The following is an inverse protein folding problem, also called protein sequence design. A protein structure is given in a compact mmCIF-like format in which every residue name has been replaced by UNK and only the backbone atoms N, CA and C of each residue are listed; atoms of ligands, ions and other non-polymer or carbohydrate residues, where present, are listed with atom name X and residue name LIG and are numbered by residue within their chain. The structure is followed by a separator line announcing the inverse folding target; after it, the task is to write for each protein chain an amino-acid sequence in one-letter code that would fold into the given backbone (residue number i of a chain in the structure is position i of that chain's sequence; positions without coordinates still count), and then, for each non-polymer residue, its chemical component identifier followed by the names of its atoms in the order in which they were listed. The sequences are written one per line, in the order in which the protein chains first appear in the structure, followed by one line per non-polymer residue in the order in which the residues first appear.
data_IF_263841918414
#
_entry.id   IF_263841918414
#
_cell.length_a   1.000
_cell.length_b   1.000
_cell.length_c   1.000
_cell.angle_alpha   90.00
_cell.angle_beta   90.00
_cell.angle_gamma   90.00
#
_symmetry.space_group_name_H-M   'P 1'
#
loop_
_entity.id
_entity.type
_entity.pdbx_description
1 polymer ?
#
# COMPACT_ATOMS: atom_id res chain seq x y z
N UNK A 1 40.32 22.98 -5.45
CA UNK A 1 39.79 22.04 -4.16
C UNK A 1 38.67 22.59 -3.60
N UNK A 2 37.47 21.03 -4.17
CA UNK A 2 36.21 20.87 -3.90
C UNK A 2 36.12 20.39 -2.47
N UNK A 3 35.71 21.11 -1.44
CA UNK A 3 35.25 20.00 -0.37
C UNK A 3 34.32 19.36 -0.25
N UNK A 4 34.34 18.32 -0.46
CA UNK A 4 33.29 17.32 0.37
C UNK A 4 32.94 17.15 1.22
N UNK A 5 31.78 17.60 1.35
CA UNK A 5 31.00 17.77 2.99
C UNK A 5 30.78 16.27 2.95
N UNK A 6 31.44 15.65 3.64
CA UNK A 6 31.02 14.18 3.34
C UNK A 6 29.95 13.95 4.93
N UNK A 7 29.46 15.14 5.81
CA UNK A 7 27.78 15.18 6.37
C UNK A 7 27.13 15.11 5.68
N UNK A 8 25.98 14.56 6.06
CA UNK A 8 24.55 15.07 5.19
C UNK A 8 23.76 16.11 6.26
N UNK A 9 23.44 16.99 5.20
CA UNK A 9 22.85 18.17 5.88
C UNK A 9 21.41 17.59 6.88
N UNK A 10 21.60 17.50 8.33
CA UNK A 10 20.87 17.24 9.14
C UNK A 10 19.85 18.47 9.30
N UNK A 11 18.36 18.77 8.24
CA UNK A 11 17.72 19.63 8.67
C UNK A 11 17.06 19.87 10.30
N UNK A 12 17.59 20.53 10.90
CA UNK A 12 17.71 20.39 12.34
C UNK A 12 15.95 20.35 13.34
N UNK A 13 15.07 21.48 12.46
CA UNK A 13 13.83 21.53 12.57
C UNK A 13 12.94 19.97 12.32
N UNK A 14 13.32 19.52 11.20
CA UNK A 14 12.54 18.33 10.58
C UNK A 14 12.93 17.27 11.02
N UNK A 15 14.58 17.13 11.87
CA UNK A 15 14.54 15.83 12.69
C UNK A 15 13.52 16.00 13.94
N UNK A 16 13.94 17.54 14.77
CA UNK A 16 13.26 17.57 15.53
C UNK A 16 11.74 17.20 15.50
N UNK A 17 11.02 17.45 14.63
CA UNK A 17 9.60 17.41 14.34
C UNK A 17 9.31 15.63 14.49
N UNK A 18 9.98 15.34 13.54
CA UNK A 18 10.33 13.72 13.07
C UNK A 18 10.33 12.69 14.80
N UNK A 19 11.69 13.43 15.43
CA UNK A 19 11.99 12.59 16.87
C UNK A 19 10.95 12.81 17.91
N UNK A 20 10.65 13.93 18.56
CA UNK A 20 9.32 14.58 19.21
C UNK A 20 8.60 14.07 19.17
N UNK A 21 7.62 13.67 18.03
CA UNK A 21 6.45 12.60 17.40
C UNK A 21 6.51 11.59 18.22
N UNK A 22 7.37 10.56 17.78
CA UNK A 22 8.12 9.54 18.08
C UNK A 22 8.33 9.31 19.79
N UNK A 23 9.31 10.07 20.25
CA UNK A 23 9.17 9.81 21.72
C UNK A 23 8.04 10.06 22.38
N UNK A 24 7.07 10.61 22.42
CA UNK A 24 5.79 11.09 22.77
C UNK A 24 5.02 9.48 23.09
N UNK A 25 5.05 8.52 22.21
CA UNK A 25 4.37 7.22 22.39
C UNK A 25 5.55 6.27 22.69
N UNK A 26 6.44 6.53 23.27
CA UNK A 26 7.45 5.87 24.21
C UNK A 26 7.56 6.12 25.67
N UNK A 27 7.64 7.85 25.79
CA UNK A 27 7.89 8.73 26.94
C UNK A 27 6.41 8.63 27.82
N UNK A 28 5.51 8.46 27.15
CA UNK A 28 4.36 8.03 28.25
C UNK A 28 3.87 7.22 28.65
N UNK A 29 4.61 5.40 28.12
CA UNK A 29 4.02 4.50 28.99
C UNK A 29 5.21 4.54 29.84
N UNK A 30 6.91 5.57 29.62
CA UNK A 30 7.64 5.45 30.43
C UNK A 30 7.37 5.70 31.65
N UNK A 31 7.01 6.84 31.85
CA UNK A 31 6.43 7.97 33.24
C UNK A 31 5.48 7.07 33.63
N UNK A 32 4.20 6.57 32.95
CA UNK A 32 3.47 6.02 33.72
C UNK A 32 3.85 4.67 34.80
N UNK A 33 4.70 3.87 34.32
CA UNK A 33 5.41 2.51 34.65
C UNK A 33 6.21 3.21 35.42
N UNK A 34 7.24 3.92 35.34
CA UNK A 34 8.16 4.31 36.61
C UNK A 34 7.58 5.17 37.08
N UNK A 35 5.91 5.89 37.74
CA UNK A 35 5.03 6.29 38.68
C UNK A 35 4.85 5.03 39.53
N UNK A 36 4.30 4.09 38.32
CA UNK A 36 3.05 3.59 38.81
C UNK A 36 4.10 1.91 40.12
N UNK A 37 5.40 2.29 39.44
CA UNK A 37 6.21 1.54 40.50
C UNK A 37 7.04 2.13 41.68
N UNK A 38 6.96 3.38 41.51
CA UNK A 38 7.34 3.92 42.58
C UNK A 38 6.29 4.15 43.76
N UNK A 39 5.07 4.31 43.27
CA UNK A 39 3.52 4.45 44.06
C UNK A 39 3.20 2.91 44.65
N UNK A 40 3.56 1.91 44.53
CA UNK A 40 3.04 0.74 44.44
C UNK A 40 3.02 0.35 46.20
N UNK A 41 2.45 0.28 46.55
CA UNK A 41 1.90 0.46 48.24
C UNK A 41 2.30 -1.04 48.90
N UNK A 42 3.25 -0.92 49.58
CA UNK A 42 3.51 -2.20 50.73
C UNK A 42 2.37 -2.99 51.10
N UNK A 43 2.00 -4.43 50.50
CA UNK A 43 0.56 -4.94 51.27
C UNK A 43 2.04 -6.51 51.72
N UNK A 44 1.42 -7.55 53.01
CA UNK A 44 1.38 -7.98 53.73
C UNK A 44 1.26 -9.50 52.58
N UNK A 45 0.84 -9.36 51.28
CA UNK A 45 0.31 -10.48 50.21
C UNK A 45 1.12 -10.94 49.55
N UNK A 46 2.32 -9.47 48.91
CA UNK A 46 3.23 -9.88 48.18
C UNK A 46 2.91 -9.46 47.02
N UNK A 47 1.69 -8.45 46.81
CA UNK A 47 1.32 -8.42 45.74
C UNK A 47 1.78 -6.96 45.08
N UNK A 48 2.61 -5.81 45.90
CA UNK A 48 2.78 -4.68 45.71
C UNK A 48 4.83 -5.22 44.98
N UNK A 49 4.78 -5.73 45.66
CA UNK A 49 6.37 -6.55 45.75
C UNK A 49 7.00 -7.51 44.34
N UNK A 50 5.30 -7.95 44.00
CA UNK A 50 5.41 -8.69 42.59
C UNK A 50 4.99 -7.82 41.67
N UNK A 51 4.11 -6.63 42.08
CA UNK A 51 3.86 -5.33 40.45
C UNK A 51 5.46 -4.55 40.41
N UNK A 52 5.96 -4.62 41.53
CA UNK A 52 7.36 -3.64 41.23
C UNK A 52 8.43 -3.90 40.82
N UNK A 53 8.82 -5.57 40.86
CA UNK A 53 9.55 -6.32 40.87
C UNK A 53 8.93 -6.70 38.83
N UNK A 54 7.58 -6.60 37.79
CA UNK A 54 7.18 -6.77 36.95
C UNK A 54 7.78 -5.12 36.38
N UNK A 55 7.36 -4.12 36.78
CA UNK A 55 7.97 -3.17 36.39
C UNK A 55 8.93 -2.89 36.16
N UNK A 56 9.88 -2.70 36.60
CA UNK A 56 11.06 -3.42 37.36
C UNK A 56 11.73 -3.68 35.80
N UNK A 57 11.66 -5.04 35.73
CA UNK A 57 12.03 -6.07 34.23
C UNK A 57 11.09 -5.38 33.31
N UNK A 58 9.93 -5.00 33.41
CA UNK A 58 9.82 -4.25 31.89
C UNK A 58 11.03 -3.32 31.45
N UNK A 59 10.90 -2.36 32.51
CA UNK A 59 11.48 -1.34 32.15
C UNK A 59 13.17 -1.29 32.15
N UNK A 60 13.56 -2.47 32.68
CA UNK A 60 15.07 -2.97 31.75
C UNK A 60 15.16 -3.79 30.86
N UNK A 61 14.39 -4.50 30.80
CA UNK A 61 14.26 -5.30 29.49
C UNK A 61 13.57 -4.80 28.22
N UNK A 62 12.29 -4.29 28.42
CA UNK A 62 11.92 -3.91 27.34
C UNK A 62 11.97 -2.32 26.64
N UNK A 63 12.00 -1.80 27.89
CA UNK A 63 12.34 0.67 27.62
C UNK A 63 13.62 0.80 27.71
N UNK A 64 14.46 -0.09 28.47
CA UNK A 64 15.76 0.13 28.01
C UNK A 64 16.61 -0.07 27.07
N UNK A 65 16.68 -0.98 26.20
CA UNK A 65 16.76 -1.75 24.88
C UNK A 65 16.34 -1.12 23.76
N UNK A 66 15.08 -0.75 23.89
CA UNK A 66 14.20 0.07 22.85
C UNK A 66 15.19 1.82 22.50
N UNK A 67 15.03 2.54 23.69
CA UNK A 67 15.71 3.71 24.12
C UNK A 67 17.27 4.00 23.89
N UNK A 68 17.92 2.58 24.00
CA UNK A 68 19.49 2.40 23.57
C UNK A 68 19.65 2.32 21.88
N UNK A 69 19.03 1.43 21.59
CA UNK A 69 19.02 1.30 19.87
C UNK A 69 18.32 2.75 19.35
N UNK A 70 17.52 3.17 19.95
CA UNK A 70 16.60 4.62 19.04
C UNK A 70 17.96 5.58 18.95
N UNK A 71 18.86 5.69 20.11
CA UNK A 71 20.01 6.55 20.77
C UNK A 71 20.89 6.35 19.51
N UNK A 72 21.33 4.96 19.51
CA UNK A 72 22.11 4.67 18.66
C UNK A 72 21.74 4.98 17.01
N UNK A 73 20.60 4.88 17.26
CA UNK A 73 19.73 5.03 15.94
C UNK A 73 19.96 6.70 15.35
N UNK A 74 19.54 7.03 16.25
CA UNK A 74 19.56 8.83 15.86
C UNK A 74 21.00 9.17 15.44
N UNK A 75 22.17 8.81 16.02
CA UNK A 75 23.54 8.60 15.91
C UNK A 75 24.26 8.66 14.33
N UNK A 76 23.87 7.31 13.87
CA UNK A 76 24.84 6.13 13.37
C UNK A 76 23.60 6.56 11.91
N UNK A 77 22.44 6.53 12.11
CA UNK A 77 21.54 6.14 10.81
C UNK A 77 21.01 7.83 10.28
N UNK A 78 22.15 8.62 9.54
CA UNK A 78 21.47 9.57 9.05
C UNK A 78 20.93 8.89 7.66
N UNK A 79 20.55 8.29 7.12
CA UNK A 79 20.16 8.09 5.94
C UNK A 79 18.49 7.47 5.29
N UNK A 80 17.94 8.28 5.15
CA UNK A 80 15.87 7.69 4.67
C UNK A 80 16.06 6.67 4.84
N UNK A 81 16.68 6.12 3.69
CA UNK A 81 16.37 4.17 3.76
C UNK A 81 17.14 3.62 5.26
N UNK A 82 17.47 3.80 5.94
CA UNK A 82 18.34 3.50 6.91
C UNK A 82 16.98 3.88 8.27
N UNK A 83 16.20 4.66 8.49
CA UNK A 83 15.41 5.09 9.19
C UNK A 83 14.23 3.84 9.40
N UNK A 84 13.56 3.63 8.14
CA UNK A 84 12.58 2.27 7.88
C UNK A 84 13.17 1.22 8.86
N UNK A 85 13.92 0.68 8.15
CA UNK A 85 14.50 -0.40 8.61
C UNK A 85 15.13 -0.91 10.17
N UNK A 86 15.57 0.62 10.55
CA UNK A 86 15.17 0.94 12.42
C UNK A 86 14.05 0.87 13.16
N UNK A 87 13.14 1.57 12.42
CA UNK A 87 11.69 1.54 12.49
C UNK A 87 11.00 -0.29 12.59
N UNK A 88 11.16 -0.89 11.91
CA UNK A 88 10.95 -2.21 11.75
C UNK A 88 11.71 -3.07 12.65
N UNK A 89 13.07 -3.27 13.21
CA UNK A 89 13.81 -3.58 13.80
C UNK A 89 13.14 -3.07 15.61
N UNK A 90 13.09 -2.04 15.55
CA UNK A 90 12.93 -1.59 17.01
C UNK A 90 11.59 -1.96 17.43
N UNK A 91 10.53 -1.85 16.44
CA UNK A 91 9.14 -2.09 16.86
C UNK A 91 8.87 -3.49 16.60
N UNK A 92 9.73 -4.37 15.83
CA UNK A 92 9.97 -5.80 15.37
C UNK A 92 10.35 -6.54 17.40
N UNK A 93 11.18 -5.63 17.77
CA UNK A 93 11.91 -5.71 19.42
C UNK A 93 11.10 -5.83 20.18
N UNK A 94 10.56 -4.64 20.14
CA UNK A 94 8.67 -4.18 21.48
C UNK A 94 8.09 -5.01 21.27
N UNK A 95 7.32 -5.56 20.06
CA UNK A 95 6.54 -6.58 19.90
C UNK A 95 6.48 -7.89 20.59
N UNK A 96 8.11 -8.51 20.52
CA UNK A 96 8.36 -9.62 20.74
C UNK A 96 8.97 -9.41 22.32
N UNK A 97 9.36 -8.45 22.51
CA UNK A 97 9.65 -8.38 24.21
C UNK A 97 8.51 -8.15 25.20
N UNK A 98 7.61 -7.13 24.48
CA UNK A 98 6.05 -7.39 25.16
C UNK A 98 5.42 -8.37 25.06
N UNK A 99 5.53 -9.35 24.21
CA UNK A 99 4.55 -10.56 24.24
C UNK A 99 5.35 -11.30 25.43
N UNK A 100 6.87 -11.39 25.43
CA UNK A 100 7.55 -12.57 26.20
C UNK A 100 7.21 -11.71 27.79
N UNK A 101 7.10 -10.56 27.89
CA UNK A 101 6.86 -10.14 29.39
C UNK A 101 5.58 -10.32 29.24
N UNK A 102 4.75 -10.20 29.00
CA UNK A 102 3.41 -10.54 29.29
C UNK A 102 2.54 -11.68 29.53
N UNK A 103 3.18 -13.01 28.87
CA UNK A 103 3.57 -14.59 29.10
C UNK A 103 3.94 -14.37 30.45
N UNK A 104 4.89 -13.95 30.66
CA UNK A 104 5.49 -14.47 31.81
C UNK A 104 4.91 -13.29 33.06
N UNK A 105 4.34 -12.24 32.78
CA UNK A 105 3.24 -11.77 34.01
C UNK A 105 2.30 -12.69 34.15
N UNK A 106 1.70 -13.00 33.42
CA UNK A 106 -0.16 -13.87 33.69
C UNK A 106 0.62 -15.46 34.56
N UNK A 107 1.53 -15.64 33.54
CA UNK A 107 1.92 -17.26 34.74
C UNK A 107 2.59 -16.68 36.50
N UNK A 108 3.12 -15.36 35.92
CA UNK A 108 3.49 -15.37 37.78
C UNK A 108 2.30 -15.07 38.51
N UNK A 109 1.04 -14.29 38.04
CA UNK A 109 -0.22 -13.83 38.29
C UNK A 109 -0.47 -15.10 39.57
N UNK A 110 -0.93 -16.29 38.35
CA UNK A 110 -1.41 -17.96 39.07
C UNK A 110 -0.75 -17.92 40.54
N UNK A 111 0.11 -17.66 40.85
CA UNK A 111 1.34 -18.08 42.00
C UNK A 111 0.74 -16.71 43.17
N UNK A 112 0.25 -16.08 43.32
CA UNK A 112 -0.03 -14.89 43.92
C UNK A 112 -1.54 -15.20 44.16
N UNK A 113 -1.48 -14.42 45.89
CA UNK A 113 -3.26 -14.81 46.56
C UNK A 113 -4.30 -14.14 45.66
N UNK A 114 -5.59 -14.56 46.17
CA UNK A 114 -6.33 -14.06 45.59
C UNK A 114 -7.18 -12.53 45.48
N UNK A 115 -6.86 -12.05 46.81
CA UNK A 115 -6.77 -11.03 47.34
C UNK A 115 -6.09 -9.59 46.04
N UNK A 116 -5.12 -10.35 45.49
CA UNK A 116 -4.15 -9.31 44.49
C UNK A 116 -5.22 -9.82 43.38
N UNK A 117 -5.90 -10.09 42.97
CA UNK A 117 -7.26 -10.17 41.52
C UNK A 117 -8.32 -9.09 41.98
N UNK A 118 -8.01 -8.04 42.76
CA UNK A 118 -9.41 -7.02 42.94
C UNK A 118 -9.10 -5.92 41.74
N UNK A 119 -10.29 -5.54 40.99
CA UNK A 119 -9.80 -4.54 39.93
C UNK A 119 -9.15 -3.06 40.15
N UNK A 120 -9.17 -2.69 41.38
CA UNK A 120 -8.94 -1.75 41.84
C UNK A 120 -7.71 -1.83 42.71
N UNK A 121 -7.03 -2.97 42.39
CA UNK A 121 -5.78 -3.44 42.64
C UNK A 121 -4.72 -2.75 42.05
N UNK A 122 -3.43 -2.16 42.81
CA UNK A 122 -2.34 -1.83 42.05
C UNK A 122 -1.91 -2.58 40.69
N UNK A 123 -1.54 -4.12 41.69
CA UNK A 123 -1.35 -5.37 40.50
C UNK A 123 -1.91 -5.33 39.33
N UNK A 124 -3.65 -5.28 39.13
CA UNK A 124 -4.04 -5.72 38.18
C UNK A 124 -4.65 -3.99 37.66
N UNK A 125 -4.85 -2.96 38.17
CA UNK A 125 -4.72 -1.60 37.05
C UNK A 125 -3.44 -1.69 36.56
N UNK A 126 -2.03 -2.31 37.06
CA UNK A 126 -0.91 -2.01 35.79
C UNK A 126 -1.09 -3.13 35.23
N UNK A 127 -1.65 -4.70 35.20
CA UNK A 127 -2.28 -5.29 33.52
C UNK A 127 -2.81 -4.74 32.79
N UNK A 128 -4.43 -4.03 33.49
CA UNK A 128 -5.62 -3.63 32.68
C UNK A 128 -4.57 -2.51 31.25
N UNK A 129 -3.67 -1.79 32.39
CA UNK A 129 -2.86 -0.50 31.23
C UNK A 129 -1.94 -1.05 30.29
N UNK A 130 -1.46 -2.39 30.71
CA UNK A 130 -0.62 -3.15 30.01
C UNK A 130 -0.90 -3.36 28.60
N UNK A 131 -2.19 -4.17 29.10
CA UNK A 131 -2.91 -4.66 27.70
C UNK A 131 -3.27 -3.81 26.81
N UNK A 132 -4.11 -2.92 27.06
CA UNK A 132 -4.30 -1.86 26.48
C UNK A 132 -3.66 -1.41 25.79
N UNK A 133 -2.28 -0.83 26.32
CA UNK A 133 -1.03 -0.41 25.37
C UNK A 133 -0.78 -1.20 24.36
N UNK A 134 -0.40 -3.08 24.76
CA UNK A 134 -0.20 -3.87 23.82
C UNK A 134 -1.16 -3.76 22.69
N UNK A 135 -2.81 -3.81 22.87
CA UNK A 135 -3.47 -3.91 21.69
C UNK A 135 -3.48 -2.68 21.19
N UNK A 136 -3.27 -1.22 21.48
CA UNK A 136 -3.09 0.00 20.98
C UNK A 136 -1.60 -0.35 19.59
N UNK A 137 -0.86 -0.96 20.25
CA UNK A 137 0.34 -1.30 19.70
C UNK A 137 0.57 -2.05 18.08
N UNK A 138 -0.03 -3.40 18.92
CA UNK A 138 -0.08 -4.71 17.93
C UNK A 138 -1.49 -4.11 16.79
N UNK A 139 -2.64 -3.79 17.32
CA UNK A 139 -3.75 -4.10 15.72
C UNK A 139 -3.15 -2.90 14.90
N UNK A 140 -2.41 -1.91 14.91
CA UNK A 140 -2.10 -1.17 13.44
C UNK A 140 -1.42 -1.87 12.37
N UNK A 141 0.07 -3.16 13.51
CA UNK A 141 0.51 -3.67 12.37
C UNK A 141 -0.35 -4.91 12.06
N UNK A 142 -1.10 -5.92 12.82
CA UNK A 142 -1.57 -6.96 12.00
C UNK A 142 -2.67 -5.98 11.10
N UNK A 143 -3.21 -5.09 11.30
CA UNK A 143 -3.86 -4.23 10.04
C UNK A 143 -3.28 -3.99 8.63
N UNK A 144 -1.81 -3.70 8.61
CA UNK A 144 -0.98 -3.53 7.44
C UNK A 144 -0.59 -4.67 7.16
N UNK A 145 -0.42 -5.99 8.28
CA UNK A 145 0.32 -6.95 7.49
C UNK A 145 -1.40 -7.93 6.79
N UNK A 146 -2.34 -7.65 7.03
CA UNK A 146 -3.53 -8.33 6.51
C UNK A 146 -3.90 -7.46 5.00
N UNK A 147 -4.44 -6.22 5.63
CA UNK A 147 -4.98 -5.49 4.88
C UNK A 147 -4.19 -5.25 3.77
N UNK A 148 -2.86 -4.70 3.95
CA UNK A 148 -1.72 -4.36 2.39
C UNK A 148 -1.84 -5.46 1.44
N UNK A 149 -1.24 -6.98 1.61
CA UNK A 149 -1.09 -7.59 1.19
C UNK A 149 -2.61 -7.92 0.00
N UNK A 150 -3.17 -8.06 1.09
CA UNK A 150 -4.82 -7.91 0.30
C UNK A 150 -5.01 -7.03 -1.20
N UNK A 151 -4.96 -5.50 -0.63
CA UNK A 151 -5.21 -4.08 -1.30
C UNK A 151 -4.41 -4.70 -2.74
N UNK A 152 -2.85 -4.49 -2.17
CA UNK A 152 -1.99 -4.59 -3.26
C UNK A 152 -2.25 -5.71 -4.64
N UNK A 153 -2.83 -6.82 -3.97
CA UNK A 153 -3.45 -8.10 -4.87
C UNK A 153 -4.60 -7.50 -5.32
N UNK A 154 -5.59 -6.60 -5.00
CA UNK A 154 -6.59 -6.05 -5.34
C UNK A 154 -6.20 -5.00 -6.82
N UNK A 155 -5.17 -4.17 -6.40
CA UNK A 155 -4.68 -3.28 -7.66
C UNK A 155 -3.70 -3.94 -8.50
N UNK A 156 -2.90 -4.95 -8.01
CA UNK A 156 -2.56 -6.29 -9.25
C UNK A 156 -3.45 -6.67 -9.92
N UNK A 157 -4.84 -7.35 -9.47
CA UNK A 157 -5.59 -8.10 -10.39
C UNK A 157 -6.26 -6.43 -10.95
N UNK A 158 -6.60 -5.79 -10.93
CA UNK A 158 -7.21 -4.65 -11.66
C UNK A 158 -6.38 -4.31 -12.80
N UNK A 159 -5.33 -3.76 -12.55
CA UNK A 159 -3.96 -3.70 -13.45
C UNK A 159 -3.40 -4.56 -14.05
N UNK A 160 -3.89 -5.78 -14.26
CA UNK A 160 -3.76 -7.02 -14.93
C UNK A 160 -4.86 -6.92 -15.93
N UNK A 161 -6.31 -7.07 -15.56
CA UNK A 161 -7.61 -6.76 -15.97
C UNK A 161 -7.54 -5.37 -16.96
N UNK A 162 -6.90 -4.77 -16.88
CA UNK A 162 -6.45 -2.82 -17.54
C UNK A 162 -5.54 -3.79 -18.59
N UNK A 163 -4.97 -4.36 -18.75
CA UNK A 163 -3.49 -4.73 -19.24
C UNK A 163 -4.18 -5.97 -20.30
N UNK A 164 -5.00 -7.21 -20.04
CA UNK A 164 -5.57 -7.64 -20.63
C UNK A 164 -6.65 -7.09 -22.04
N UNK A 165 -7.32 -6.34 -21.42
CA UNK A 165 -8.69 -5.84 -22.14
C UNK A 165 -7.40 -4.49 -23.39
N UNK A 166 -6.95 -3.85 -22.52
CA UNK A 166 -6.20 -2.83 -23.20
C UNK A 166 -5.32 -4.04 -25.10
N UNK A 167 -4.71 -4.91 -24.50
CA UNK A 167 -4.11 -6.26 -25.42
C UNK A 167 -5.12 -7.00 -26.54
N UNK A 168 -6.47 -7.21 -25.78
CA UNK A 168 -7.09 -7.89 -26.47
C UNK A 168 -8.04 -6.64 -27.85
N UNK A 169 -7.76 -5.49 -26.80
CA UNK A 169 -8.61 -4.11 -28.15
C UNK A 169 -7.85 -4.34 -29.19
N UNK A 170 -6.57 -3.89 -28.88
CA UNK A 170 -5.39 -4.21 -29.89
C UNK A 170 -5.12 -5.14 -31.11
N UNK A 171 -5.44 -6.78 -30.48
CA UNK A 171 -5.26 -7.67 -31.34
C UNK A 171 -6.74 -7.49 -32.68
N UNK A 172 -7.99 -6.77 -31.79
CA UNK A 172 -9.59 -7.31 -32.25
C UNK A 172 -9.24 -6.26 -33.23
N UNK A 173 -8.70 -4.56 -32.98
CA UNK A 173 -8.58 -3.55 -34.36
C UNK A 173 -7.32 -4.32 -35.61
N UNK A 174 -5.88 -4.91 -35.00
CA UNK A 174 -5.42 -5.54 -36.26
C UNK A 174 -6.06 -6.62 -37.19
N UNK A 175 -6.88 -7.48 -36.50
CA UNK A 175 -7.34 -8.62 -37.20
C UNK A 175 -8.76 -8.10 -37.83
N UNK A 176 -8.95 -6.75 -38.19
CA UNK A 176 -10.34 -6.45 -38.93
C UNK A 176 -9.78 -6.41 -39.92
N UNK A 177 -10.34 -6.79 -41.20
CA UNK A 177 -10.40 -6.94 -43.02
C UNK A 177 -9.37 -5.97 -43.24
N UNK A 178 -8.67 -5.74 -43.61
CA UNK A 178 -7.59 -5.07 -44.70
C UNK A 178 -8.04 -5.45 -45.99
N UNK A 179 -8.63 -4.73 -47.16
CA UNK A 179 -9.28 -4.88 -48.32
C UNK A 179 -8.71 -4.08 -49.08
N UNK A 180 -8.52 -4.52 -50.64
CA UNK A 180 -7.39 -3.29 -51.41
C UNK A 180 -8.56 -2.46 -51.84
N UNK A 181 -8.25 -1.25 -51.98
CA UNK A 181 -9.84 -0.12 -52.77
C UNK A 181 -9.96 -0.50 -54.52
N UNK A 182 -11.07 -0.82 -54.40
CA UNK A 182 -11.64 -1.47 -55.73
C UNK A 182 -12.72 -0.15 -56.29
N UNK A 183 -12.72 0.74 -57.16
CA UNK A 183 -14.01 1.62 -57.38
C UNK A 183 -15.27 0.79 -58.01
N UNK A 184 -15.08 -0.77 -57.94
CA UNK A 184 -16.09 -0.90 -59.07
C UNK A 184 -16.86 -2.03 -57.18
N UNK A 185 -16.22 -2.35 -56.20
CA UNK A 185 -16.76 -2.92 -55.31
C UNK A 185 -17.29 -1.38 -54.67
N UNK A 186 -17.15 -0.31 -54.22
CA UNK A 186 -17.72 0.44 -53.22
C UNK A 186 -18.12 1.62 -54.37
N UNK A 187 -18.53 1.15 -55.66
CA UNK A 187 -19.52 2.39 -56.40
C UNK A 187 -20.56 2.60 -56.24
N UNK A 188 -21.18 1.88 -55.09
CA UNK A 188 -22.27 2.73 -54.62
C UNK A 188 -22.37 3.35 -53.39
N UNK A 189 -20.88 4.02 -52.77
CA UNK A 189 -21.44 4.58 -51.79
C UNK A 189 -20.44 6.09 -52.45
N UNK A 190 -21.63 7.02 -52.11
CA UNK A 190 -21.40 8.64 -52.35
C UNK A 190 -19.91 9.10 -51.81
N UNK A 191 -18.84 8.37 -51.37
CA UNK A 191 -17.68 8.62 -49.98
C UNK A 191 -16.66 8.06 -51.16
N UNK A 192 -15.72 8.92 -51.95
CA UNK A 192 -14.31 8.34 -52.37
C UNK A 192 -13.39 8.87 -51.48
N UNK A 193 -13.49 9.72 -50.44
CA UNK A 193 -12.65 9.95 -49.58
C UNK A 193 -12.75 9.64 -47.85
N UNK A 194 -11.29 9.22 -47.68
CA UNK A 194 -11.21 9.07 -46.12
C UNK A 194 -11.64 10.37 -45.07
N UNK A 195 -13.07 10.04 -44.21
CA UNK A 195 -13.13 10.99 -43.64
C UNK A 195 -12.24 11.32 -42.01
N UNK A 196 -11.47 10.39 -42.09
CA UNK A 196 -10.36 10.35 -41.19
C UNK A 196 -9.21 11.44 -41.54
N UNK A 197 -8.35 11.59 -42.67
CA UNK A 197 -7.35 12.05 -43.04
C UNK A 197 -8.02 13.17 -44.57
N UNK A 198 -9.22 13.06 -44.56
CA UNK A 198 -9.58 13.91 -45.63
C UNK A 198 -9.16 13.55 -47.14
N UNK A 199 -8.59 12.17 -47.27
CA UNK A 199 -7.54 12.41 -48.71
C UNK A 199 -8.56 11.37 -49.55
N UNK A 200 -8.56 10.88 -50.82
CA UNK A 200 -9.13 10.52 -51.86
C UNK A 200 -8.50 9.25 -51.56
N UNK A 201 -9.41 8.10 -52.04
CA UNK A 201 -9.20 6.77 -52.23
C UNK A 201 -8.33 6.17 -53.10
N UNK A 202 -6.74 5.98 -53.60
CA UNK A 202 -6.32 5.43 -54.48
C UNK A 202 -6.55 4.09 -55.08
N UNK A 203 -7.11 4.19 -56.11
CA UNK A 203 -7.35 2.33 -56.62
C UNK A 203 -6.43 1.88 -56.91
N UNK A 204 -6.38 0.36 -56.04
CA UNK A 204 -5.56 -0.56 -55.88
C UNK A 204 -4.20 -0.45 -56.03
N UNK A 205 -4.24 1.10 -54.96
CA UNK A 205 -2.78 1.17 -53.60
C UNK A 205 -3.28 1.09 -52.80
N UNK A 206 -4.54 1.47 -52.28
CA UNK A 206 -4.70 1.74 -51.01
C UNK A 206 -5.37 0.88 -50.03
N UNK A 207 -5.19 0.61 -48.94
CA UNK A 207 -6.00 -0.92 -48.41
C UNK A 207 -6.94 0.17 -46.85
N UNK A 208 -8.24 -0.37 -47.31
CA UNK A 208 -9.36 0.03 -46.52
C UNK A 208 -9.71 -1.00 -45.63
N UNK A 209 -10.27 -0.31 -44.51
CA UNK A 209 -11.32 -1.13 -43.84
C UNK A 209 -12.28 -0.51 -43.94
N UNK A 210 -13.61 -1.48 -44.13
CA UNK A 210 -14.97 -1.38 -43.72
C UNK A 210 -15.18 -1.60 -42.23
N UNK A 211 -16.44 -0.54 -41.73
CA UNK A 211 -16.98 -1.09 -40.48
C UNK A 211 -18.75 -2.13 -40.01
N UNK A 212 -19.20 -2.31 -39.29
CA UNK A 212 -20.44 -2.95 -39.24
C UNK A 212 -21.24 -2.36 -39.02
N UNK A 213 -20.95 -1.01 -38.95
CA UNK A 213 -22.12 -0.02 -38.62
C UNK A 213 -23.09 0.11 -39.83
N UNK A 214 -22.44 0.36 -41.21
CA UNK A 214 -23.18 0.50 -42.13
C UNK A 214 -21.82 -0.01 -43.44
N UNK A 215 -22.52 -0.34 -44.68
CA UNK A 215 -21.86 -1.15 -45.70
C UNK A 215 -20.77 0.41 -46.11
N UNK A 216 -21.29 1.29 -46.16
CA UNK A 216 -20.75 2.73 -46.40
C UNK A 216 -19.70 3.72 -45.85
N UNK A 217 -19.22 2.96 -44.57
CA UNK A 217 -18.28 3.41 -43.46
C UNK A 217 -17.45 2.12 -43.53
N UNK A 218 -16.30 2.85 -44.28
CA UNK A 218 -14.86 2.59 -44.97
C UNK A 218 -13.77 3.45 -44.67
N UNK A 219 -12.89 3.73 -44.33
CA UNK A 219 -11.52 4.30 -44.21
C UNK A 219 -9.98 3.64 -44.58
N UNK A 220 -9.36 4.59 -44.55
CA UNK A 220 -7.96 3.92 -44.88
C UNK A 220 -7.60 2.82 -43.66
N UNK A 221 -7.08 1.84 -43.51
CA UNK A 221 -6.94 0.61 -42.91
C UNK A 221 -6.22 1.51 -41.56
N UNK A 222 -5.03 2.01 -41.76
CA UNK A 222 -4.00 2.57 -40.82
C UNK A 222 -4.89 3.71 -39.88
N UNK A 223 -5.50 4.55 -40.68
CA UNK A 223 -6.33 5.51 -40.06
C UNK A 223 -7.65 5.10 -38.85
N UNK A 224 -8.15 4.09 -39.24
CA UNK A 224 -9.48 3.68 -38.65
C UNK A 224 -8.96 2.72 -37.58
N UNK A 225 -7.42 2.24 -37.57
CA UNK A 225 -6.78 1.67 -36.79
C UNK A 225 -6.69 2.11 -35.89
N UNK A 226 -5.72 3.55 -35.98
CA UNK A 226 -5.31 4.31 -34.92
C UNK A 226 -6.42 4.71 -34.53
N UNK A 227 -7.71 5.58 -34.82
CA UNK A 227 -9.21 6.01 -34.35
C UNK A 227 -9.79 4.91 -33.41
N UNK A 228 -9.89 3.77 -33.77
CA UNK A 228 -10.38 2.53 -32.96
C UNK A 228 -9.73 2.56 -31.51
N UNK A 229 -8.12 2.57 -31.88
CA UNK A 229 -6.77 2.12 -30.52
C UNK A 229 -7.47 3.66 -29.47
N UNK A 230 -7.85 4.54 -30.09
CA UNK A 230 -8.32 5.60 -28.98
C UNK A 230 -10.30 5.59 -28.32
N UNK A 231 -10.80 5.74 -29.80
CA UNK A 231 -12.39 5.67 -29.78
C UNK A 231 -13.11 4.32 -30.33
N UNK A 232 -13.76 3.74 -29.43
CA UNK A 232 -14.70 2.87 -29.88
C UNK A 232 -15.86 2.91 -30.67
N UNK A 233 -15.59 3.89 -31.38
CA UNK A 233 -16.97 4.39 -32.29
C UNK A 233 -16.61 4.53 -33.88
N UNK A 234 -17.50 4.48 -34.68
CA UNK A 234 -17.55 4.70 -35.84
C UNK A 234 -17.04 6.88 -35.89
N UNK A 235 -16.13 7.13 -36.76
CA UNK A 235 -16.39 8.52 -37.16
C UNK A 235 -17.44 9.15 -37.59
N UNK A 236 -17.96 8.64 -38.22
CA UNK A 236 -19.25 9.14 -38.65
C UNK A 236 -20.73 9.10 -38.13
N UNK A 237 -21.01 7.61 -38.18
CA UNK A 237 -22.23 7.48 -37.27
C UNK A 237 -21.94 7.15 -35.45
N UNK A 238 -21.08 7.58 -34.46
CA UNK A 238 -20.67 7.62 -33.89
C UNK A 238 -21.08 6.08 -33.09
N UNK A 239 -22.01 5.25 -33.93
CA UNK A 239 -22.12 3.84 -33.51
C UNK A 239 -20.66 3.01 -32.56
N UNK A 240 -21.15 2.44 -31.56
CA UNK A 240 -19.68 1.97 -31.08
C UNK A 240 -19.61 0.84 -31.41
N UNK A 241 -17.94 0.60 -31.67
CA UNK A 241 -17.30 -0.81 -32.47
C UNK A 241 -17.62 -2.02 -31.02
N UNK A 242 -18.33 -2.52 -31.32
CA UNK A 242 -18.23 -3.99 -29.96
C UNK A 242 -17.21 -4.60 -30.17
N UNK A 243 -16.03 -5.55 -29.43
CA UNK A 243 -15.84 -6.47 -29.71
C UNK A 243 -16.40 -7.78 -30.55
N UNK A 244 -17.58 -7.90 -30.50
CA UNK A 244 -18.93 -8.83 -31.38
C UNK A 244 -18.55 -7.94 -32.65
N UNK A 245 -18.80 -7.01 -33.10
CA UNK A 245 -19.30 -5.99 -34.15
C UNK A 245 -17.56 -6.59 -34.91
N UNK A 246 -16.24 -5.95 -34.09
CA UNK A 246 -15.06 -6.32 -34.73
C UNK A 246 -14.85 -8.05 -34.96
N UNK A 247 -15.27 -9.06 -34.82
CA UNK A 247 -15.03 -10.47 -34.56
C UNK A 247 -15.70 -10.39 -36.07
N UNK A 248 -16.72 -10.66 -36.14
CA UNK A 248 -17.93 -10.54 -37.04
C UNK A 248 -17.18 -10.30 -38.84
N UNK A 249 -16.25 -9.25 -38.61
CA UNK A 249 -15.56 -9.44 -39.97
C UNK A 249 -14.35 -10.22 -40.27
N UNK A 250 -13.59 -10.58 -38.78
CA UNK A 250 -12.37 -11.66 -39.28
C UNK A 250 -12.63 -13.09 -39.47
N UNK A 251 -13.85 -13.26 -39.70
CA UNK A 251 -14.21 -14.41 -40.45
C UNK A 251 -14.96 -14.09 -41.63
#
# INVERSE_FOLDING_TARGET
MGEVNWLPSIRVHEWLNHTSKMLLLEWFPVTYFALAGVIAPKDSFGCGLFSAQRIEKLMTTVFGPLLFFRFCGLIFMNKPKLIIYQILIIYGYFVVSLTLWDINTLRGMHRLAPECYHPLHVSMLNLMTMEAFYIFMVCPYLTIFLVLPYYMYLVFQYANQKRQRKLAKHYLIKAMPSIIFDKKLFEKSSYQECAICMESFQEKEDYVTPLACDARHFYHSDCIQEWLSNKNECPLCKKLQTPKMMRSFSQ
#
